data_IF_580376957638
#
_entry.id   IF_580376957638
#
_cell.length_a   1.000
_cell.length_b   1.000
_cell.length_c   1.000
_cell.angle_alpha   90.00
_cell.angle_beta   90.00
_cell.angle_gamma   90.00
#
_symmetry.space_group_name_H-M   'P 1'
#
loop_
_entity.id
_entity.type
_entity.pdbx_description
1 polymer ?
#
# COMPACT_ATOMS: atom_id res chain seq x y z
N UNK A 1 5.11 23.11 35.80
CA UNK A 1 6.65 22.82 35.15
C UNK A 1 6.64 21.14 35.37
N UNK A 2 5.86 20.32 36.04
CA UNK A 2 6.10 19.14 36.40
C UNK A 2 5.43 18.61 34.86
N UNK A 3 4.29 18.80 34.15
CA UNK A 3 3.81 18.29 33.20
C UNK A 3 5.03 17.94 31.70
N UNK A 4 5.60 19.09 32.17
CA UNK A 4 6.70 19.40 30.54
C UNK A 4 7.51 18.68 30.53
N UNK A 5 8.16 17.91 32.01
CA UNK A 5 9.53 16.65 32.07
C UNK A 5 8.87 15.10 31.77
N UNK A 6 7.29 15.14 32.17
CA UNK A 6 6.76 13.95 32.53
C UNK A 6 6.99 12.97 31.08
N UNK A 7 7.01 14.16 30.18
CA UNK A 7 7.09 13.07 28.76
C UNK A 7 8.51 12.99 28.29
N UNK A 8 9.49 13.71 28.94
CA UNK A 8 11.48 13.34 28.58
C UNK A 8 11.00 12.10 29.41
N UNK A 9 10.79 12.03 30.66
CA UNK A 9 10.91 10.85 31.25
C UNK A 9 10.60 9.76 31.22
N UNK A 10 9.92 9.33 30.34
CA UNK A 10 8.89 8.31 30.10
C UNK A 10 9.21 8.02 28.28
N UNK A 11 10.54 8.62 27.60
CA UNK A 11 11.09 8.33 26.65
C UNK A 11 11.58 6.98 26.40
N UNK A 12 11.53 5.53 26.20
CA UNK A 12 11.73 4.54 25.83
C UNK A 12 13.27 4.22 25.15
N UNK A 13 14.14 3.51 24.77
CA UNK A 13 15.27 3.60 23.88
C UNK A 13 14.46 3.01 22.08
N UNK A 14 13.72 1.91 22.96
CA UNK A 14 12.24 1.63 21.47
C UNK A 14 11.70 2.79 20.66
N UNK A 15 11.28 4.35 21.54
CA UNK A 15 11.11 5.44 21.17
C UNK A 15 12.26 5.93 20.08
N UNK A 16 13.09 6.11 20.53
CA UNK A 16 14.20 6.86 19.59
C UNK A 16 14.53 5.87 18.90
N UNK A 17 14.91 4.41 18.62
CA UNK A 17 14.81 3.71 17.77
C UNK A 17 13.75 4.20 16.63
N UNK A 18 12.06 3.97 17.06
CA UNK A 18 11.63 4.21 15.96
C UNK A 18 11.65 6.03 15.15
N UNK A 19 11.57 6.98 15.97
CA UNK A 19 12.51 7.91 15.45
C UNK A 19 13.49 8.38 14.41
N UNK A 20 14.39 7.38 14.85
CA UNK A 20 15.63 7.53 13.72
C UNK A 20 15.18 6.14 12.40
N UNK A 21 14.60 5.55 12.80
CA UNK A 21 13.75 4.82 11.46
C UNK A 21 12.93 5.41 10.65
N UNK A 22 11.90 6.71 11.43
CA UNK A 22 10.68 7.33 10.60
C UNK A 22 11.56 8.63 9.86
N UNK A 23 12.90 9.13 10.42
CA UNK A 23 14.00 9.55 10.33
C UNK A 23 14.42 9.83 8.58
N UNK A 24 15.30 8.53 8.93
CA UNK A 24 15.35 7.36 7.78
C UNK A 24 14.77 7.27 6.42
N UNK A 25 12.95 6.78 6.68
CA UNK A 25 12.23 6.68 5.89
C UNK A 25 12.10 7.76 4.86
N UNK A 26 11.88 9.29 5.88
CA UNK A 26 11.59 10.95 5.21
C UNK A 26 12.96 11.30 4.45
N UNK A 27 13.89 10.80 5.09
CA UNK A 27 15.40 11.02 4.27
C UNK A 27 15.25 10.30 3.07
N UNK A 28 14.92 9.02 3.11
CA UNK A 28 15.08 8.24 1.61
C UNK A 28 13.90 9.00 0.63
N UNK A 29 12.64 9.07 1.09
CA UNK A 29 11.82 9.71 0.47
C UNK A 29 12.31 10.95 -0.73
N UNK A 30 12.90 12.10 0.54
CA UNK A 30 13.17 13.31 0.04
C UNK A 30 14.43 13.52 -0.88
N UNK A 31 15.23 12.88 0.08
CA UNK A 31 16.59 12.96 -0.94
C UNK A 31 17.48 12.13 -2.07
N UNK A 32 16.76 10.85 -1.62
CA UNK A 32 16.63 9.78 -2.61
C UNK A 32 15.26 9.57 -3.60
N UNK A 33 14.60 9.88 -3.72
CA UNK A 33 12.98 10.28 -4.35
C UNK A 33 12.82 9.10 -4.16
N UNK A 34 12.51 8.09 -3.19
CA UNK A 34 12.15 6.30 -3.47
C UNK A 34 10.44 6.87 -2.65
N UNK A 35 9.97 6.31 -3.60
CA UNK A 35 7.87 6.24 -3.25
C UNK A 35 7.84 7.31 -2.28
N UNK A 36 7.82 8.67 -2.70
CA UNK A 36 7.49 9.48 -1.81
C UNK A 36 5.86 9.80 -1.08
N UNK A 37 5.33 9.30 -2.27
CA UNK A 37 3.96 8.98 -0.91
C UNK A 37 3.62 8.34 0.01
N UNK A 38 4.69 7.61 -0.23
CA UNK A 38 4.56 6.59 0.30
C UNK A 38 5.59 6.11 1.89
N UNK A 39 6.87 6.60 1.73
CA UNK A 39 7.96 6.65 2.80
C UNK A 39 7.90 8.19 3.71
N UNK A 40 7.19 9.12 3.05
CA UNK A 40 7.29 10.21 3.71
C UNK A 40 6.23 10.40 4.97
N UNK A 41 5.11 9.45 4.37
CA UNK A 41 3.63 9.78 5.36
C UNK A 41 4.20 8.75 6.76
N UNK A 42 4.59 7.74 5.73
CA UNK A 42 4.87 6.34 6.95
C UNK A 42 5.81 6.87 7.91
N UNK A 43 6.95 7.83 7.67
CA UNK A 43 8.19 7.97 8.58
C UNK A 43 7.60 9.17 9.61
N UNK A 44 6.41 10.13 8.68
CA UNK A 44 6.28 10.78 10.15
C UNK A 44 5.42 10.54 10.92
N UNK A 45 4.50 9.47 10.47
CA UNK A 45 3.25 8.60 11.19
C UNK A 45 4.44 7.79 12.45
N UNK A 46 5.49 7.27 11.89
CA UNK A 46 6.13 6.51 13.01
C UNK A 46 7.14 7.39 14.22
N UNK A 47 7.35 8.53 13.66
CA UNK A 47 7.97 9.62 14.82
C UNK A 47 6.82 9.55 15.93
N UNK A 48 5.26 10.28 15.23
CA UNK A 48 4.25 10.77 15.72
C UNK A 48 3.59 10.02 16.71
N UNK A 49 3.40 8.48 16.31
CA UNK A 49 2.83 7.41 17.15
C UNK A 49 3.42 6.81 18.57
N UNK A 50 4.96 7.54 17.97
CA UNK A 50 6.18 7.13 19.05
C UNK A 50 6.03 8.40 20.24
N UNK A 51 5.57 9.16 20.41
CA UNK A 51 6.10 10.24 20.84
C UNK A 51 5.49 9.77 22.44
N UNK A 52 5.47 10.12 23.55
CA UNK A 52 5.10 9.29 24.76
C UNK A 52 3.96 10.64 25.41
N UNK A 53 2.62 10.64 25.81
CA UNK A 53 1.69 11.15 26.13
C UNK A 53 1.25 12.24 24.74
N UNK A 54 1.08 11.60 23.63
CA UNK A 54 0.75 12.59 22.63
C UNK A 54 -0.11 13.00 22.77
N UNK A 55 -1.27 11.69 22.91
CA UNK A 55 -2.85 11.56 22.45
C UNK A 55 -2.72 10.73 21.18
N UNK A 56 -1.66 10.32 20.49
CA UNK A 56 -1.82 9.89 19.10
C UNK A 56 -2.04 8.67 19.56
N UNK A 57 -2.11 7.80 19.92
CA UNK A 57 -2.89 6.35 20.32
C UNK A 57 -3.49 6.56 22.11
N UNK A 58 -4.09 5.18 22.41
CA UNK A 58 -4.61 4.87 23.13
C UNK A 58 -3.91 4.69 24.34
N UNK A 59 -4.27 5.69 25.40
CA UNK A 59 -2.96 5.87 26.85
C UNK A 59 -3.70 5.82 28.13
N UNK A 60 -3.02 5.47 28.89
CA UNK A 60 -3.73 5.73 30.38
C UNK A 60 -2.77 6.65 30.43
N UNK A 61 -3.61 8.13 30.92
CA UNK A 61 -2.72 9.38 31.85
C UNK A 61 -3.46 9.61 33.43
N UNK A 62 -2.02 9.57 33.92
CA UNK A 62 -2.39 9.72 35.44
C UNK A 62 -3.71 10.87 35.53
N UNK A 63 -4.22 10.43 36.65
CA UNK A 63 -5.11 11.36 36.48
C UNK A 63 -5.93 11.77 36.21
N UNK A 64 -6.22 11.22 34.87
CA UNK A 64 -7.59 11.79 33.43
C UNK A 64 -8.12 10.07 33.45
N UNK A 65 -7.29 9.12 33.40
CA UNK A 65 -7.87 7.99 33.43
C UNK A 65 -7.11 6.89 31.52
N UNK A 66 -7.98 6.08 31.11
CA UNK A 66 -7.76 5.91 29.72
C UNK A 66 -8.62 7.28 28.51
N UNK A 67 -7.73 7.87 27.36
CA UNK A 67 -7.83 8.21 26.66
C UNK A 67 -7.76 7.94 25.68
N UNK A 68 -8.92 7.76 24.51
CA UNK A 68 -8.75 7.22 23.20
C UNK A 68 -7.87 7.80 21.98
N UNK A 69 -7.03 7.35 21.27
CA UNK A 69 -6.00 7.89 20.46
C UNK A 69 -6.68 8.36 19.76
N UNK A 70 -6.35 9.42 18.77
CA UNK A 70 -6.64 9.80 17.30
C UNK A 70 -6.90 9.08 16.10
N UNK A 71 -5.27 8.55 16.04
CA UNK A 71 -4.84 7.76 15.25
C UNK A 71 -5.71 6.32 15.79
N UNK A 72 -5.72 5.96 16.62
CA UNK A 72 -6.49 4.13 16.65
C UNK A 72 -8.31 4.62 16.61
N UNK A 73 -8.33 5.72 16.75
CA UNK A 73 -9.68 5.70 16.47
C UNK A 73 -9.99 6.53 14.81
N UNK A 74 -9.53 6.70 14.13
CA UNK A 74 -8.94 6.73 12.91
C UNK A 74 -9.15 5.39 12.00
N UNK A 75 -8.01 4.38 12.86
CA UNK A 75 -7.72 2.63 12.34
C UNK A 75 -9.30 2.07 12.31
N UNK A 76 -9.39 2.33 13.94
CA UNK A 76 -10.98 1.48 14.29
C UNK A 76 -12.15 2.11 13.04
N UNK A 77 -12.67 3.00 12.69
CA UNK A 77 -13.44 3.95 12.24
C UNK A 77 -12.75 3.18 10.54
N UNK A 78 -11.93 3.53 10.23
CA UNK A 78 -11.45 3.77 8.85
C UNK A 78 -11.08 2.67 8.21
N UNK A 79 -10.95 1.85 8.98
CA UNK A 79 -10.03 0.20 8.70
C UNK A 79 -10.98 -0.73 8.94
N UNK A 80 -10.66 -0.69 10.36
CA UNK A 80 -11.79 -2.40 10.96
C UNK A 80 -13.26 -2.06 10.73
N UNK A 81 -13.75 -0.94 11.32
CA UNK A 81 -15.15 -1.06 10.66
C UNK A 81 -16.03 -1.01 9.82
N UNK A 82 -14.93 -0.17 8.80
CA UNK A 82 -15.47 0.27 7.71
C UNK A 82 -14.91 0.31 5.93
N UNK A 83 -13.65 -0.18 6.10
CA UNK A 83 -12.86 -0.41 4.83
C UNK A 83 -12.92 1.44 4.23
N UNK A 84 -13.34 2.59 4.73
CA UNK A 84 -13.39 3.37 3.70
C UNK A 84 -11.91 3.81 3.35
N UNK A 85 -10.96 3.98 4.47
CA UNK A 85 -9.40 4.56 4.16
C UNK A 85 -8.89 3.46 2.91
N UNK A 86 -8.98 2.53 3.05
CA UNK A 86 -8.50 1.24 1.68
C UNK A 86 -9.39 1.97 0.73
N UNK A 87 -10.59 1.88 0.16
CA UNK A 87 -11.28 2.15 -0.50
C UNK A 87 -11.13 4.14 -1.31
N UNK A 88 -11.29 4.73 -0.36
CA UNK A 88 -10.10 6.24 -0.95
C UNK A 88 -9.22 6.50 -1.40
N UNK A 89 -7.97 5.29 -0.84
CA UNK A 89 -6.66 5.34 -0.86
C UNK A 89 -6.83 4.74 -2.72
N UNK A 90 -7.61 3.97 -3.12
CA UNK A 90 -7.97 3.01 -4.43
C UNK A 90 -8.54 4.49 -5.29
N UNK A 91 -9.11 4.93 -4.97
CA UNK A 91 -9.75 5.78 -5.66
C UNK A 91 -8.19 6.80 -6.17
N UNK A 92 -7.58 7.41 -5.01
CA UNK A 92 -6.14 8.07 -5.37
C UNK A 92 -5.65 7.46 -6.84
N UNK A 93 -4.68 6.20 -6.38
CA UNK A 93 -4.11 5.39 -6.78
C UNK A 93 -4.54 5.10 -8.46
N UNK A 94 -5.95 4.88 -8.48
CA UNK A 94 -6.67 4.76 -9.93
C UNK A 94 -6.33 6.12 -10.25
N UNK A 95 -6.47 7.19 -9.60
CA UNK A 95 -6.57 8.67 -10.38
C UNK A 95 -5.15 8.93 -10.92
N UNK A 96 -3.95 8.16 -10.44
CA UNK A 96 -2.55 7.91 -10.48
C UNK A 96 -1.96 7.57 -11.46
N UNK A 97 -2.60 6.03 -11.77
CA UNK A 97 -2.23 4.98 -12.71
C UNK A 97 -2.29 5.30 -14.39
N UNK A 98 -1.35 5.52 -15.26
CA UNK A 98 -1.34 5.37 -16.20
C UNK A 98 -1.88 4.31 -16.94
N UNK A 99 -2.58 3.97 -17.75
CA UNK A 99 -3.16 2.37 -18.47
C UNK A 99 -2.79 2.58 -19.40
N UNK A 100 -1.90 3.19 -20.37
CA UNK A 100 -1.90 3.58 -21.78
C UNK A 100 -0.66 2.45 -22.26
N UNK A 101 0.40 2.87 -21.21
CA UNK A 101 1.20 1.34 -21.83
C UNK A 101 1.07 -0.08 -21.83
N UNK A 102 0.20 -0.31 -21.12
CA UNK A 102 -0.58 -1.62 -20.63
C UNK A 102 -1.51 -1.80 -22.08
N UNK A 103 -2.11 -0.50 -22.33
CA UNK A 103 -3.04 -1.15 -23.51
C UNK A 103 -2.97 -0.85 -25.14
N UNK A 104 -1.44 -0.26 -25.02
CA UNK A 104 -0.48 -0.41 -26.33
C UNK A 104 0.50 -1.48 -26.27
N UNK A 105 0.51 -2.29 -25.19
CA UNK A 105 1.45 -3.40 -25.18
C UNK A 105 0.48 -4.73 -24.35
N UNK A 106 -0.47 -5.06 -24.68
CA UNK A 106 -1.16 -6.35 -23.75
C UNK A 106 0.06 -7.47 -23.59
N UNK A 107 1.11 -7.55 -23.72
CA UNK A 107 1.82 -8.55 -23.39
C UNK A 107 2.47 -8.00 -21.67
N UNK A 108 2.52 -6.63 -21.62
CA UNK A 108 2.92 -6.39 -20.33
C UNK A 108 2.10 -7.17 -19.12
N UNK A 109 0.48 -8.04 -19.07
CA UNK A 109 0.26 -8.25 -18.50
C UNK A 109 0.46 -9.77 -17.78
N UNK A 110 1.42 -10.05 -18.81
CA UNK A 110 2.56 -11.23 -18.44
C UNK A 110 3.14 -11.12 -16.98
N UNK A 111 3.41 -9.73 -17.22
CA UNK A 111 4.61 -9.57 -15.95
C UNK A 111 3.06 -9.92 -14.12
N UNK A 112 2.11 -9.44 -14.73
CA UNK A 112 1.30 -9.33 -13.49
C UNK A 112 0.85 -11.13 -13.46
N UNK A 113 1.34 -11.96 -14.48
CA UNK A 113 0.91 -13.15 -14.13
C UNK A 113 2.48 -13.91 -13.47
N UNK A 114 2.65 -13.18 -14.04
CA UNK A 114 4.41 -13.46 -13.32
C UNK A 114 4.66 -13.28 -11.44
N UNK A 115 4.02 -12.08 -11.29
CA UNK A 115 3.93 -11.84 -10.22
C UNK A 115 2.54 -12.76 -9.13
N UNK A 116 1.67 -13.06 -9.92
CA UNK A 116 0.79 -14.08 -8.91
C UNK A 116 1.55 -15.34 -8.95
N UNK A 117 1.99 -15.67 -9.46
CA UNK A 117 3.18 -16.92 -9.60
C UNK A 117 3.75 -16.77 -8.01
N UNK A 118 4.45 -15.44 -8.15
CA UNK A 118 5.01 -15.88 -6.47
C UNK A 118 4.35 -15.58 -5.53
N UNK A 119 3.25 -15.30 -5.43
CA UNK A 119 2.25 -14.95 -4.60
C UNK A 119 1.74 -16.36 -4.26
N UNK A 120 1.58 -17.58 -4.93
CA UNK A 120 0.87 -18.84 -4.78
C UNK A 120 2.31 -19.39 -3.80
N UNK A 121 3.05 -19.19 -4.76
CA UNK A 121 4.27 -19.88 -4.15
C UNK A 121 4.61 -19.76 -2.30
N UNK A 122 4.75 -18.60 -2.56
CA UNK A 122 4.40 -18.11 -0.74
C UNK A 122 3.19 -18.83 -0.05
N UNK A 123 2.05 -18.53 -0.55
CA UNK A 123 0.80 -19.15 0.52
C UNK A 123 1.02 -21.31 0.08
N UNK A 124 2.03 -21.55 -0.73
CA UNK A 124 2.45 -22.89 -0.66
C UNK A 124 2.88 -22.94 0.48
N UNK A 125 4.27 -22.26 0.41
CA UNK A 125 5.58 -22.74 1.30
C UNK A 125 5.31 -22.12 3.17
N UNK A 126 3.68 -21.12 3.30
CA UNK A 126 3.63 -20.63 4.53
C UNK A 126 2.90 -22.25 5.02
N UNK A 127 1.53 -22.75 4.03
CA UNK A 127 1.36 -23.87 4.46
C UNK A 127 2.05 -25.27 4.91
N UNK A 128 3.24 -25.44 4.19
CA UNK A 128 4.12 -26.23 4.21
C UNK A 128 4.66 -25.87 5.96
N UNK A 129 4.99 -24.45 6.38
CA UNK A 129 5.55 -24.19 7.35
C UNK A 129 4.43 -24.36 8.26
N UNK A 130 2.88 -24.76 8.39
CA UNK A 130 2.21 -25.10 9.12
C UNK A 130 1.44 -23.61 9.70
N UNK A 131 0.99 -22.84 9.25
CA UNK A 131 0.26 -21.82 8.95
C UNK A 131 -1.19 -22.46 8.51
N UNK A 132 -2.30 -22.50 8.89
CA UNK A 132 -3.61 -22.64 8.27
C UNK A 132 -3.54 -21.93 7.17
N UNK A 133 -4.70 -22.49 6.55
CA UNK A 133 -4.56 -21.86 4.86
C UNK A 133 -5.43 -20.46 5.07
N UNK A 134 -6.02 -19.96 6.06
CA UNK A 134 -6.21 -18.58 5.64
C UNK A 134 -5.36 -17.45 6.00
N UNK A 135 -4.47 -17.97 6.90
CA UNK A 135 -3.24 -17.22 7.55
C UNK A 135 -2.29 -16.86 6.16
N UNK A 136 -1.91 -18.05 5.83
CA UNK A 136 -1.26 -18.55 4.52
C UNK A 136 -1.47 -17.76 3.45
N UNK A 137 -2.68 -17.63 2.97
CA UNK A 137 -3.37 -16.80 2.03
C UNK A 137 -3.62 -15.29 2.26
N UNK A 138 -3.42 -14.85 3.50
CA UNK A 138 -3.29 -13.52 4.12
C UNK A 138 -1.79 -13.14 4.42
N UNK A 139 -0.75 -14.11 4.34
CA UNK A 139 0.75 -13.67 4.33
C UNK A 139 1.18 -13.72 2.64
N UNK A 140 0.31 -14.75 1.68
CA UNK A 140 0.44 -14.66 0.38
C UNK A 140 0.50 -13.01 -0.33
N UNK A 141 -0.28 -12.11 -0.07
CA UNK A 141 -1.13 -11.20 -0.47
C UNK A 141 0.07 -10.31 -0.26
N UNK A 142 0.75 -10.35 0.69
CA UNK A 142 1.95 -9.70 0.70
C UNK A 142 2.53 -9.26 -0.13
N UNK A 143 2.33 -10.31 -0.77
CA UNK A 143 3.53 -10.37 -2.70
C UNK A 143 2.73 -9.48 -3.60
N UNK A 144 1.80 -9.06 -3.44
CA UNK A 144 1.02 -8.05 -3.75
C UNK A 144 1.72 -6.75 -4.02
N UNK A 145 2.67 -6.50 -3.53
CA UNK A 145 2.81 -5.41 -2.74
C UNK A 145 2.07 -3.98 -3.02
N UNK A 146 1.17 -4.48 -1.65
CA UNK A 146 -0.01 -3.42 -2.00
C UNK A 146 -0.89 -3.71 -0.08
N UNK A 147 -0.35 -2.90 0.45
CA UNK A 147 -0.19 -2.57 1.54
C UNK A 147 -2.22 -2.84 2.34
N UNK A 148 -2.97 -1.91 1.65
CA UNK A 148 -4.56 -1.94 2.29
C UNK A 148 -4.96 -3.18 1.52
N UNK A 149 -4.85 -4.01 0.17
CA UNK A 149 -4.97 -4.94 -0.15
C UNK A 149 -4.82 -6.33 1.04
N UNK A 150 -3.67 -6.04 1.11
CA UNK A 150 -3.27 -7.11 2.86
C UNK A 150 -3.93 -6.93 3.52
N UNK A 151 -4.53 -6.15 4.01
CA UNK A 151 -5.50 -5.92 5.55
C UNK A 151 -6.44 -6.49 5.10
N UNK A 152 -6.85 -5.91 3.73
CA UNK A 152 -8.63 -6.27 3.73
C UNK A 152 -8.46 -7.84 3.18
N UNK A 153 -7.48 -8.28 2.70
CA UNK A 153 -7.76 -9.87 2.67
C UNK A 153 -7.46 -10.30 4.10
N UNK A 154 -6.38 -10.23 4.72
CA UNK A 154 -6.41 -10.87 5.99
C UNK A 154 -7.81 -10.29 7.18
N UNK A 155 -8.41 -9.34 7.24
CA UNK A 155 -9.94 -9.23 7.82
C UNK A 155 -10.94 -9.96 6.87
N UNK A 156 -11.19 -9.92 6.08
CA UNK A 156 -11.99 -11.02 5.01
C UNK A 156 -11.65 -12.33 5.35
N UNK A 157 -10.30 -12.65 5.44
CA UNK A 157 -10.06 -14.57 6.13
C UNK A 157 -9.97 -14.57 7.29
N UNK A 158 -10.44 -13.12 8.18
CA UNK A 158 -10.26 -13.58 9.45
C UNK A 158 -8.72 -14.12 10.10
N UNK A 159 -7.92 -13.41 9.10
CA UNK A 159 -6.31 -13.68 10.00
C UNK A 159 -6.32 -13.26 11.56
N UNK A 160 -5.46 -14.45 12.02
CA UNK A 160 -5.04 -14.44 13.49
C UNK A 160 -3.89 -13.26 13.09
N UNK A 161 -3.19 -12.67 12.33
CA UNK A 161 -1.76 -12.26 12.28
C UNK A 161 -2.43 -10.68 11.39
N UNK A 162 -3.07 -10.28 10.99
CA UNK A 162 -3.92 -8.57 10.82
C UNK A 162 -3.00 -7.56 11.06
N UNK A 163 -2.44 -7.74 12.65
CA UNK A 163 -1.20 -6.36 13.03
C UNK A 163 -0.05 -6.71 12.03
N UNK A 164 0.33 -8.08 12.59
CA UNK A 164 1.66 -8.75 11.54
C UNK A 164 1.82 -8.48 10.32
N UNK A 165 0.85 -8.88 9.39
CA UNK A 165 0.53 -8.77 8.35
C UNK A 165 0.99 -7.41 7.63
N UNK A 166 -0.01 -6.25 8.28
CA UNK A 166 -0.06 -5.36 7.80
C UNK A 166 1.32 -4.37 7.76
N UNK A 167 2.13 -4.61 9.39
CA UNK A 167 2.97 -4.07 9.27
C UNK A 167 4.11 -4.45 8.44
N UNK A 168 4.10 -6.22 8.16
CA UNK A 168 5.12 -6.67 7.02
C UNK A 168 5.02 -6.33 5.58
N UNK A 169 3.67 -6.16 5.68
CA UNK A 169 2.68 -5.63 3.88
C UNK A 169 3.41 -4.09 3.49
N UNK A 170 3.46 -3.16 4.53
CA UNK A 170 3.84 -1.89 4.73
C UNK A 170 5.63 -1.26 4.82
N UNK A 171 5.97 -2.28 5.50
CA UNK A 171 7.60 -2.82 5.95
C UNK A 171 7.89 -3.05 4.14
N UNK A 172 7.24 -4.09 3.36
CA UNK A 172 7.81 -4.49 2.12
C UNK A 172 7.89 -3.80 1.41
N UNK A 173 6.64 -2.75 1.22
CA UNK A 173 6.34 -1.56 0.22
C UNK A 173 7.66 -0.93 0.29
N UNK A 174 8.11 -0.28 1.26
CA UNK A 174 8.83 0.57 1.37
C UNK A 174 10.05 -0.11 1.52
N UNK A 175 10.32 -1.51 0.86
CA UNK A 175 11.78 -2.13 0.82
C UNK A 175 11.73 -2.43 -0.75
N UNK A 176 10.88 -2.99 -1.31
CA UNK A 176 10.89 -3.02 -2.97
C UNK A 176 11.54 -1.98 -3.39
N UNK A 177 11.38 -0.68 -3.90
CA UNK A 177 12.43 0.20 -4.54
C UNK A 177 13.81 -0.18 -4.20
N UNK A 178 14.62 -0.68 -2.88
CA UNK A 178 15.47 -1.34 -3.01
C UNK A 178 16.07 -2.91 -3.21
N UNK A 179 15.43 -3.53 -3.10
CA UNK A 179 15.31 -4.95 -3.23
C UNK A 179 14.88 -5.03 -4.75
N UNK A 180 14.12 -4.36 -5.21
CA UNK A 180 13.95 -4.58 -6.82
C UNK A 180 15.06 -4.38 -7.81
N UNK A 181 15.97 -3.85 -7.95
CA UNK A 181 16.99 -3.19 -8.08
C UNK A 181 18.11 -4.76 -8.43
N UNK A 182 18.42 -5.06 -6.71
CA UNK A 182 19.17 -5.72 -7.00
C UNK A 182 18.62 -6.71 -7.10
N UNK A 183 17.38 -7.85 -7.07
CA UNK A 183 16.73 -9.00 -7.61
C UNK A 183 17.21 -8.67 -9.48
N UNK A 184 16.47 -7.62 -10.27
CA UNK A 184 16.81 -7.91 -11.25
C UNK A 184 18.54 -7.41 -11.58
N UNK A 185 19.36 -7.67 -10.87
CA UNK A 185 20.82 -7.60 -11.03
C UNK A 185 21.40 -8.68 -10.96
N UNK A 186 20.64 -9.98 -9.96
CA UNK A 186 21.20 -11.31 -9.99
C UNK A 186 20.42 -12.39 -11.25
N UNK A 187 19.51 -11.90 -11.56
CA UNK A 187 18.50 -12.56 -12.99
C UNK A 187 19.07 -12.07 -14.55
N UNK A 188 19.75 -10.92 -14.16
CA UNK A 188 19.87 -10.52 -15.75
C UNK A 188 21.38 -9.81 -15.87
N UNK A 189 22.19 -10.54 -17.04
CA UNK A 189 22.79 -10.35 -17.34
C UNK A 189 23.23 -8.89 -17.84
N UNK A 190 24.45 -7.91 -18.04
CA UNK A 190 24.74 -6.36 -17.98
C UNK A 190 24.75 -6.61 -19.08
N UNK A 191 24.45 -6.94 -20.37
CA UNK A 191 23.75 -6.95 -21.82
C UNK A 191 22.73 -6.79 -22.25
N UNK A 192 21.83 -7.38 -21.12
CA UNK A 192 19.88 -7.44 -21.59
C UNK A 192 19.90 -6.12 -20.53
N UNK A 193 20.64 -5.61 -19.43
CA UNK A 193 20.10 -4.02 -19.05
C UNK A 193 20.33 -3.15 -19.53
N UNK A 194 21.41 -3.53 -20.62
CA UNK A 194 21.89 -2.29 -21.47
C UNK A 194 21.01 -1.92 -22.60
N UNK A 195 19.92 -2.58 -22.87
CA UNK A 195 18.97 -2.72 -24.01
C UNK A 195 18.10 -1.71 -23.97
N UNK A 196 18.05 -0.85 -24.72
CA UNK A 196 17.18 0.50 -24.49
C UNK A 196 15.90 -0.02 -25.50
N UNK A 197 14.97 -0.54 -24.88
CA UNK A 197 13.47 -0.80 -25.48
C UNK A 197 12.85 0.60 -25.92
N UNK A 198 12.52 0.23 -27.51
CA UNK A 198 11.76 1.52 -28.19
C UNK A 198 10.56 2.05 -27.60
N UNK A 199 10.21 3.17 -26.86
CA UNK A 199 8.87 2.97 -25.96
C UNK A 199 8.04 3.57 -28.01
N UNK A 200 7.41 2.67 -28.31
CA UNK A 200 6.68 2.94 -29.39
C UNK A 200 5.33 3.60 -29.22
N UNK A 201 4.77 3.94 -28.17
CA UNK A 201 3.23 4.70 -27.80
C UNK A 201 2.41 4.98 -29.13
N UNK A 202 1.93 3.24 -29.40
CA UNK A 202 0.80 3.26 -30.40
C UNK A 202 -0.16 4.21 -29.70
N UNK A 203 -1.12 5.30 -30.48
CA UNK A 203 -1.50 6.38 -29.82
C UNK A 203 -2.99 5.73 -29.65
N UNK A 204 -2.93 5.46 -28.24
CA UNK A 204 -4.53 4.48 -27.72
C UNK A 204 -5.52 5.66 -27.78
N UNK A 205 -6.68 5.63 -28.30
CA UNK A 205 -7.94 6.22 -28.58
C UNK A 205 -7.89 6.44 -26.93
N UNK A 206 -8.88 7.96 -26.49
CA UNK A 206 -9.36 8.17 -25.79
C UNK A 206 -10.69 7.63 -25.47
N UNK A 207 -11.25 7.04 -26.51
CA UNK A 207 -12.75 5.90 -26.07
C UNK A 207 -12.39 4.82 -25.62
N UNK A 208 -10.96 4.31 -25.41
CA UNK A 208 -10.53 3.15 -25.27
C UNK A 208 -9.90 3.45 -24.19
N UNK A 209 -9.79 3.97 -23.72
CA UNK A 209 -9.16 4.68 -22.16
C UNK A 209 -10.22 4.87 -21.22
N UNK A 210 -11.32 5.54 -21.73
CA UNK A 210 -12.57 5.52 -20.97
C UNK A 210 -12.73 4.39 -20.85
N UNK A 211 -13.58 3.59 -21.81
CA UNK A 211 -14.43 1.94 -21.78
C UNK A 211 -13.45 1.17 -20.97
N UNK A 212 -12.11 1.44 -20.75
CA UNK A 212 -10.88 0.20 -20.28
C UNK A 212 -11.60 0.18 -18.66
N UNK A 213 -11.45 1.12 -18.18
CA UNK A 213 -11.79 0.78 -16.41
C UNK A 213 -13.47 0.59 -16.34
N UNK A 214 -14.47 1.19 -17.19
CA UNK A 214 -15.53 -0.02 -17.44
C UNK A 214 -15.53 -0.98 -17.56
N UNK A 215 -15.64 -1.35 -18.83
CA UNK A 215 -15.01 -3.13 -18.78
C UNK A 215 -14.26 -3.81 -17.74
N UNK A 216 -12.88 -3.65 -17.03
CA UNK A 216 -12.21 -4.47 -16.14
C UNK A 216 -13.30 -3.96 -15.10
N UNK A 217 -14.04 -3.19 -14.55
CA UNK A 217 -15.34 -3.21 -13.66
C UNK A 217 -16.19 -4.19 -13.53
N UNK A 218 -16.56 -4.03 -14.82
CA UNK A 218 -17.69 -5.23 -14.97
C UNK A 218 -17.55 -6.36 -14.74
N UNK A 219 -16.28 -6.78 -15.94
CA UNK A 219 -15.78 -8.27 -15.83
C UNK A 219 -15.49 -8.55 -14.52
N UNK A 220 -14.65 -7.66 -14.02
CA UNK A 220 -14.03 -8.22 -12.61
C UNK A 220 -15.53 -8.34 -11.47
N UNK A 221 -16.28 -7.72 -11.22
CA UNK A 221 -17.52 -8.10 -10.38
C UNK A 221 -18.26 -8.94 -11.02
N UNK A 222 -18.34 -9.56 -12.36
CA UNK A 222 -18.73 -10.63 -12.78
C UNK A 222 -17.96 -11.96 -12.21
N UNK A 223 -16.65 -12.14 -12.36
CA UNK A 223 -15.63 -13.22 -12.57
C UNK A 223 -15.45 -12.97 -10.96
N UNK A 224 -15.18 -12.23 -9.76
CA UNK A 224 -14.67 -11.83 -9.03
C UNK A 224 -15.65 -10.89 -8.16
N UNK A 225 -16.67 -11.06 -7.51
CA UNK A 225 -18.13 -10.25 -6.89
C UNK A 225 -16.96 -9.66 -5.64
N UNK A 226 -16.44 -10.15 -5.34
CA UNK A 226 -15.62 -10.07 -3.31
C UNK A 226 -14.82 -9.17 -4.22
N UNK A 227 -13.97 -8.57 -5.06
CA UNK A 227 -12.94 -7.70 -5.95
C UNK A 227 -13.56 -6.46 -5.96
N UNK A 228 -14.97 -5.84 -6.22
CA UNK A 228 -15.30 -5.02 -6.70
C UNK A 228 -15.30 -3.81 -5.99
N UNK A 229 -15.19 -3.98 -4.61
CA UNK A 229 -14.96 -2.98 -3.70
C UNK A 229 -13.62 -2.36 -4.23
N UNK A 230 -12.80 -3.17 -3.81
CA UNK A 230 -11.23 -2.57 -4.42
C UNK A 230 -11.15 -2.06 -6.13
N UNK A 231 -11.31 -2.99 -6.93
CA UNK A 231 -10.84 -2.80 -8.34
C UNK A 231 -11.76 -2.02 -9.26
N UNK A 232 -13.05 -1.96 -8.53
CA UNK A 232 -14.35 -0.93 -8.93
C UNK A 232 -13.90 0.46 -8.61
N UNK A 233 -13.52 0.92 -7.12
CA UNK A 233 -12.89 2.48 -6.86
C UNK A 233 -11.73 2.64 -7.49
N UNK A 234 -10.65 1.05 -8.03
CA UNK A 234 -9.49 1.97 -8.35
C UNK A 234 -9.85 2.17 -9.92
N UNK A 235 -10.57 1.53 -10.20
CA UNK A 235 -11.23 1.79 -12.13
C UNK A 235 -11.81 2.70 -11.87
N UNK A 236 -12.83 3.64 -11.09
CA UNK A 236 -13.27 4.85 -10.77
C UNK A 236 -12.21 6.00 -10.96
N UNK A 237 -11.44 5.94 -9.65
CA UNK A 237 -10.39 6.93 -9.96
C UNK A 237 -9.33 6.86 -11.32
N UNK A 238 -9.28 6.07 -11.88
CA UNK A 238 -8.88 6.09 -13.29
C UNK A 238 -9.50 6.81 -14.53
N UNK A 239 -11.05 6.58 -14.11
CA UNK A 239 -12.09 7.04 -15.10
C UNK A 239 -12.09 8.59 -15.08
N UNK A 240 -11.83 8.74 -13.55
CA UNK A 240 -11.98 10.47 -13.22
C UNK A 240 -10.73 10.77 -14.54
N UNK A 241 -9.65 10.27 -13.88
CA UNK A 241 -8.49 10.44 -14.82
C UNK A 241 -8.80 10.98 -16.58
N UNK A 242 -9.05 10.27 -17.05
CA UNK A 242 -9.10 9.43 -18.25
C UNK A 242 -10.46 10.27 -19.20
N UNK A 243 -11.45 10.88 -17.95
CA UNK A 243 -12.33 11.48 -18.52
C UNK A 243 -11.77 12.70 -19.29
N UNK A 244 -11.29 13.66 -18.56
CA UNK A 244 -10.84 14.37 -18.79
C UNK A 244 -11.26 15.94 -18.31
N UNK A 245 -12.98 15.60 -18.14
CA UNK A 245 -13.87 16.95 -17.64
C UNK A 245 -13.81 16.97 -15.92
N UNK A 246 -12.96 16.40 -15.60
CA UNK A 246 -13.06 16.24 -13.79
C UNK A 246 -11.21 16.38 -13.40
N UNK A 247 -10.55 17.40 -14.28
CA UNK A 247 -9.06 17.22 -13.82
C UNK A 247 -8.97 17.68 -12.16
N UNK A 248 -9.59 18.64 -11.83
CA UNK A 248 -9.44 19.54 -10.33
C UNK A 248 -9.82 18.16 -9.16
N UNK A 249 -10.83 17.50 -9.65
CA UNK A 249 -11.14 15.98 -8.88
C UNK A 249 -10.26 14.94 -8.87
N UNK A 250 -9.20 14.88 -10.35
CA UNK A 250 -8.47 13.78 -10.54
C UNK A 250 -7.23 14.37 -9.52
N UNK A 251 -7.37 15.77 -9.71
CA UNK A 251 -5.32 16.61 -9.39
C UNK A 251 -5.39 16.24 -7.67
N UNK A 252 -6.73 16.35 -7.22
CA UNK A 252 -7.12 16.12 -5.59
C UNK A 252 -7.08 14.81 -4.85
N UNK A 253 -7.68 13.84 -5.73
CA UNK A 253 -7.36 12.54 -5.90
C UNK A 253 -6.17 12.01 -5.69
N UNK A 254 -5.64 12.85 -6.31
CA UNK A 254 -3.98 12.50 -6.57
C UNK A 254 -3.20 12.51 -5.62
#
# INVERSE_FOLDING_TARGET
>A
MEFLYNSITLITWQQVLMWVIGATLIYLAISKKLEPPLLLPMGFGAILVNIPLSGALDQSLPGIGEVSGIIDWLFDVGIEASEAMPILLFIGIGAMIDFGPLLSNPRLLLFGAAAQFGIFITVTVAVLLGFDLKDAASIGIIGAADGPTSILVSQVLKSKYIGPIAIAAYSYMALVPIIQPFAIRLVTPQKERKIRMKYNPKSVSRTTRILFPITVTVIAGLVAPASIALVGFLMFGNLVRECGVLGSLSDSAQ
#
